data_IF_630150307448
#
_entry.id   IF_630150307448
#
_cell.length_a   1.000
_cell.length_b   1.000
_cell.length_c   1.000
_cell.angle_alpha   90.00
_cell.angle_beta   90.00
_cell.angle_gamma   90.00
#
_symmetry.space_group_name_H-M   'P 1'
#
loop_
_entity.id
_entity.type
_entity.pdbx_description
1 polymer ?
#
# COMPACT_ATOMS: atom_id res chain seq x y z
N UNK A 1 -1.39 11.27 9.52
CA UNK A 1 -1.75 9.77 8.61
C UNK A 1 -1.81 8.88 9.12
N UNK A 2 -2.82 7.93 8.44
CA UNK A 2 -2.99 7.16 9.57
C UNK A 2 -2.43 5.80 8.37
N UNK A 3 -1.79 4.99 9.04
CA UNK A 3 -0.74 3.72 8.62
C UNK A 3 -0.24 2.28 9.31
N UNK A 4 -0.21 1.51 8.82
CA UNK A 4 0.17 0.49 9.33
C UNK A 4 1.56 0.42 9.62
N UNK A 5 2.52 0.22 10.42
CA UNK A 5 4.41 0.28 10.24
C UNK A 5 4.21 -1.16 10.90
N UNK A 6 5.50 -1.80 10.02
CA UNK A 6 5.99 -2.64 10.51
C UNK A 6 7.71 -1.91 11.03
N UNK A 7 7.99 -2.59 12.15
CA UNK A 7 9.30 -1.79 12.15
C UNK A 7 10.69 -2.96 13.17
N UNK A 8 11.23 -2.76 13.49
CA UNK A 8 12.57 -3.41 14.02
C UNK A 8 13.11 -4.56 13.28
N UNK A 9 12.55 -4.28 12.08
CA UNK A 9 13.29 -5.46 10.82
C UNK A 9 14.59 -5.47 10.86
N UNK A 10 15.49 -6.06 10.76
CA UNK A 10 16.85 -6.06 10.22
C UNK A 10 16.94 -5.77 8.90
N UNK A 11 18.41 -5.50 8.38
CA UNK A 11 18.66 -5.35 7.04
C UNK A 11 17.99 -6.27 6.34
N UNK A 12 18.35 -7.53 6.52
CA UNK A 12 18.00 -8.97 5.64
C UNK A 12 16.33 -8.55 5.63
N UNK A 13 15.82 -8.22 6.65
CA UNK A 13 14.33 -8.23 6.31
C UNK A 13 13.69 -7.14 5.63
N UNK A 14 13.93 -6.09 5.70
CA UNK A 14 13.89 -5.27 5.00
C UNK A 14 14.10 -5.30 3.80
N UNK A 15 15.31 -6.08 3.60
CA UNK A 15 15.63 -6.06 2.00
C UNK A 15 14.61 -7.32 1.28
N UNK A 16 14.68 -7.73 2.20
CA UNK A 16 13.76 -9.22 1.71
C UNK A 16 12.08 -8.60 1.18
N UNK A 17 11.69 -7.62 1.95
CA UNK A 17 10.38 -7.10 2.09
C UNK A 17 10.34 -6.05 0.61
N UNK A 18 11.60 -5.42 0.67
CA UNK A 18 12.22 -4.25 -0.50
C UNK A 18 11.99 -5.00 -1.93
N UNK A 19 12.68 -6.06 -2.16
CA UNK A 19 12.51 -6.75 -3.31
C UNK A 19 10.96 -7.55 -3.63
N UNK A 20 10.46 -7.92 -2.66
CA UNK A 20 9.11 -8.38 -2.78
C UNK A 20 8.22 -7.36 -3.41
N UNK A 21 8.51 -5.81 -2.88
CA UNK A 21 7.63 -4.67 -3.33
C UNK A 21 7.74 -4.53 -4.55
N UNK A 22 9.12 -4.39 -5.14
CA UNK A 22 9.37 -4.38 -6.49
C UNK A 22 9.35 -5.57 -7.50
N UNK A 23 8.76 -6.68 -6.97
CA UNK A 23 8.11 -7.73 -7.95
C UNK A 23 6.82 -7.60 -7.87
N UNK A 24 6.05 -6.83 -7.42
CA UNK A 24 4.46 -7.62 -6.84
C UNK A 24 3.73 -6.18 -7.00
N UNK A 25 4.37 -4.89 -6.64
CA UNK A 25 4.30 -3.77 -6.86
C UNK A 25 4.79 -2.24 -7.56
N UNK A 26 3.77 -1.60 -7.76
CA UNK A 26 4.01 -0.56 -8.95
C UNK A 26 5.46 0.84 -8.16
N UNK A 27 6.47 1.00 -8.96
CA UNK A 27 7.44 1.72 -8.13
C UNK A 27 6.39 3.01 -8.06
N UNK A 28 6.76 4.22 -6.96
CA UNK A 28 6.58 5.67 -6.63
C UNK A 28 7.87 5.99 -7.66
N UNK A 29 7.53 7.57 -7.35
CA UNK A 29 8.75 8.62 -7.92
C UNK A 29 10.45 8.16 -7.35
N UNK A 30 10.18 7.78 -6.36
CA UNK A 30 11.37 7.90 -5.33
C UNK A 30 11.91 6.82 -4.94
N UNK A 31 13.06 6.36 -4.80
CA UNK A 31 13.69 4.81 -4.61
C UNK A 31 12.74 4.92 -2.95
N UNK A 32 12.67 3.16 -3.07
CA UNK A 32 11.73 3.10 -1.45
C UNK A 32 10.19 3.68 -1.74
N UNK A 33 9.73 3.93 -1.97
CA UNK A 33 8.42 4.44 -2.61
C UNK A 33 7.77 2.95 -3.43
N UNK A 34 6.12 2.28 -3.16
CA UNK A 34 5.43 1.99 -4.28
C UNK A 34 4.25 2.02 -3.71
N UNK A 35 2.96 1.82 -4.88
CA UNK A 35 2.26 1.72 -5.08
C UNK A 35 1.26 0.37 -5.23
N UNK A 36 0.74 0.09 -4.22
CA UNK A 36 -0.42 -1.07 -4.24
C UNK A 36 -1.70 -0.81 -4.96
N UNK A 37 -1.85 -1.17 -5.71
CA UNK A 37 -3.41 -0.88 -6.42
C UNK A 37 -4.55 -1.54 -6.05
N UNK A 38 -5.63 -1.11 -5.70
CA UNK A 38 -6.78 -1.80 -4.41
C UNK A 38 -8.11 -2.46 -5.82
N UNK A 39 -8.12 -3.26 -6.00
CA UNK A 39 -8.93 -3.99 -6.85
C UNK A 39 -10.46 -3.28 -6.53
N UNK A 40 -11.18 -3.63 -7.90
CA UNK A 40 -11.89 -2.71 -8.42
C UNK A 40 -12.98 -3.11 -7.52
N UNK A 41 -13.47 -4.23 -7.13
CA UNK A 41 -14.21 -4.76 -6.71
C UNK A 41 -13.90 -4.61 -4.82
N UNK A 42 -13.79 -3.83 -4.52
CA UNK A 42 -13.22 -3.03 -2.80
C UNK A 42 -13.20 -1.56 -3.03
N UNK A 43 -13.08 -1.13 -4.23
CA UNK A 43 -13.45 0.68 -4.20
C UNK A 43 -14.88 0.90 -3.44
N UNK A 44 -14.65 2.10 -3.12
CA UNK A 44 -15.96 2.84 -2.64
C UNK A 44 -16.76 3.55 -3.26
N UNK A 45 -18.08 3.45 -2.79
CA UNK A 45 -18.92 4.17 -3.63
C UNK A 45 -18.57 5.52 -4.28
N UNK A 46 -18.07 6.37 -4.07
CA UNK A 46 -17.97 7.22 -4.39
C UNK A 46 -16.21 7.43 -5.41
N UNK A 47 -15.41 6.31 -4.68
CA UNK A 47 -14.26 5.80 -5.54
C UNK A 47 -14.94 5.10 -7.18
N UNK A 48 -15.90 4.60 -7.42
CA UNK A 48 -16.28 3.75 -8.15
C UNK A 48 -17.19 4.92 -9.34
N UNK A 49 -18.19 5.98 -8.63
CA UNK A 49 -18.03 6.81 -9.64
C UNK A 49 -17.64 7.90 -9.94
N UNK A 50 -16.06 8.15 -9.55
CA UNK A 50 -15.00 8.31 -10.11
C UNK A 50 -13.88 7.82 -10.80
N UNK A 51 -14.64 7.11 -11.58
CA UNK A 51 -13.80 5.88 -12.39
C UNK A 51 -12.67 6.74 -13.33
N UNK A 52 -12.78 7.96 -13.46
CA UNK A 52 -11.68 8.60 -14.36
C UNK A 52 -10.34 9.18 -13.50
N UNK A 53 -10.35 8.84 -11.97
CA UNK A 53 -9.30 9.25 -10.55
C UNK A 53 -8.79 7.80 -10.69
N UNK A 54 -9.51 6.76 -11.23
CA UNK A 54 -8.69 5.32 -11.11
C UNK A 54 -7.56 5.40 -11.95
N UNK A 55 -6.31 4.61 -11.55
CA UNK A 55 -6.34 3.14 -11.18
C UNK A 55 -6.10 3.99 -9.50
N UNK A 56 -6.68 3.20 -8.55
CA UNK A 56 -6.90 3.73 -6.79
C UNK A 56 -5.54 3.13 -5.97
N UNK A 57 -5.11 3.66 -4.93
CA UNK A 57 -3.65 3.54 -4.71
C UNK A 57 -3.52 3.91 -3.33
N UNK A 58 -3.04 2.71 -2.31
CA UNK A 58 -2.17 2.87 -0.99
C UNK A 58 -0.74 3.07 -1.32
N UNK A 59 0.05 3.87 -0.65
CA UNK A 59 1.36 4.51 -0.60
C UNK A 59 2.11 3.08 -0.18
N UNK A 60 3.24 3.03 -0.20
CA UNK A 60 4.25 1.77 0.71
C UNK A 60 5.34 2.35 0.86
N UNK A 61 5.75 3.14 1.80
CA UNK A 61 7.46 3.54 2.13
C UNK A 61 8.09 3.07 3.23
N UNK A 62 9.60 2.01 2.24
CA UNK A 62 10.31 1.37 2.93
C UNK A 62 11.30 2.24 3.65
N UNK A 63 11.52 2.00 4.77
CA UNK A 63 12.86 3.06 5.55
C UNK A 63 14.17 1.96 6.01
N UNK A 64 14.58 2.28 6.71
CA UNK A 64 16.05 2.16 6.96
C UNK A 64 15.74 0.50 7.85
N UNK A 65 14.37 0.75 9.03
CA UNK A 65 14.47 -0.51 9.60
C UNK A 65 12.71 -0.72 9.78
N UNK A 66 12.52 0.24 9.01
CA UNK A 66 10.58 -0.16 9.09
C UNK A 66 9.69 0.03 7.69
N UNK A 67 8.86 -0.76 7.48
CA UNK A 67 7.78 -0.41 6.35
C UNK A 67 6.80 0.23 6.69
N UNK A 68 6.00 1.31 6.31
CA UNK A 68 4.88 2.26 6.53
C UNK A 68 4.15 1.62 5.31
N UNK A 69 2.80 1.14 5.98
CA UNK A 69 1.42 1.29 4.32
C UNK A 69 0.42 2.23 4.80
N UNK A 70 0.39 3.00 3.70
CA UNK A 70 -0.41 4.09 4.20
C UNK A 70 -1.93 3.87 4.28
N UNK A 71 -2.92 3.98 5.35
CA UNK A 71 -4.46 3.60 5.24
C UNK A 71 -4.95 4.42 3.96
N UNK A 72 -4.35 5.76 3.95
CA UNK A 72 -4.95 7.19 2.32
C UNK A 72 -5.19 6.05 0.98
N UNK A 73 -6.03 6.85 0.76
CA UNK A 73 -6.56 5.93 -0.54
C UNK A 73 -6.45 6.88 -1.85
N UNK A 74 -4.83 6.88 -2.89
CA UNK A 74 -5.39 7.83 -3.47
C UNK A 74 -5.50 7.56 -4.85
N UNK A 75 -6.05 9.03 -6.09
CA UNK A 75 -5.83 8.56 -6.79
C UNK A 75 -4.94 8.98 -7.49
N UNK A 76 -4.71 7.83 -8.88
CA UNK A 76 -3.92 8.15 -9.62
C UNK A 76 -3.70 9.40 -10.54
N UNK A 77 -5.05 9.69 -10.98
CA UNK A 77 -4.90 10.76 -12.16
C UNK A 77 -5.55 12.34 -11.68
N UNK A 78 -6.23 12.21 -10.09
CA UNK A 78 -6.45 13.45 -9.83
C UNK A 78 -6.10 13.50 -8.30
N UNK A 79 -4.17 14.48 -8.09
CA UNK A 79 -4.90 14.61 -6.28
C UNK A 79 -5.24 15.27 -5.36
N UNK A 80 -6.08 16.21 -5.92
CA UNK A 80 -7.23 16.59 -5.02
C UNK A 80 -8.38 16.30 -5.12
N UNK A 81 -9.19 14.98 -5.76
CA UNK A 81 -10.30 14.32 -5.88
C UNK A 81 -11.16 14.34 -4.76
N UNK A 82 -12.15 14.61 -4.45
CA UNK A 82 -13.02 13.95 -3.31
C UNK A 82 -13.10 12.73 -3.26
N UNK A 83 -12.67 11.70 -4.17
CA UNK A 83 -13.79 10.34 -3.82
C UNK A 83 -11.51 10.03 -2.95
N UNK A 84 -11.04 11.03 -2.66
CA UNK A 84 -9.93 9.98 -2.12
C UNK A 84 -9.91 10.27 -0.31
N UNK A 85 -9.76 9.20 0.55
CA UNK A 85 -10.33 8.57 1.59
C UNK A 85 -9.83 8.36 1.96
N UNK A 86 -9.79 7.56 3.34
CA UNK A 86 -8.88 6.44 4.11
C UNK A 86 -9.76 5.54 3.85
N UNK A 87 -8.58 4.51 3.84
CA UNK A 87 -9.31 3.11 3.58
C UNK A 87 -10.63 2.72 4.09
N UNK A 88 -11.71 2.15 3.67
CA UNK A 88 -12.91 1.82 4.08
C UNK A 88 -12.17 0.16 5.03
N UNK A 89 -13.71 -0.60 6.08
CA UNK A 89 -12.91 -1.63 7.11
C UNK A 89 -12.67 -2.85 5.77
N UNK A 90 -13.61 -2.83 4.57
CA UNK A 90 -12.91 -4.07 3.59
C UNK A 90 -11.57 -3.72 2.60
N UNK A 91 -11.51 -2.60 2.89
CA UNK A 91 -9.79 -2.01 1.80
C UNK A 91 -8.98 -2.00 3.52
N UNK A 92 -9.05 -2.01 4.01
CA UNK A 92 -8.03 -2.39 5.17
C UNK A 92 -7.99 -3.48 5.51
N UNK A 93 -8.40 -4.69 5.12
CA UNK A 93 -8.44 -6.28 5.59
C UNK A 93 -7.84 -6.31 4.27
N UNK A 94 -8.05 -5.83 3.18
CA UNK A 94 -7.23 -6.40 1.81
C UNK A 94 -5.52 -5.88 2.23
N UNK A 95 -5.84 -4.62 2.79
CA UNK A 95 -4.27 -4.11 3.05
C UNK A 95 -3.84 -5.41 4.08
N UNK A 96 -4.37 -5.58 5.21
CA UNK A 96 -4.02 -6.30 6.09
C UNK A 96 -3.72 -7.71 5.61
N UNK A 97 -3.81 -8.63 4.48
CA UNK A 97 -3.81 -10.16 4.36
C UNK A 97 -2.64 -9.48 2.78
N UNK A 98 -2.47 -8.51 2.32
CA UNK A 98 -1.76 -8.03 1.49
C UNK A 98 -0.37 -8.04 2.29
N UNK A 99 0.13 -7.32 3.67
CA UNK A 99 1.23 -7.57 4.37
C UNK A 99 1.10 -8.44 5.03
N UNK A 100 0.54 -9.60 5.49
CA UNK A 100 0.50 -11.06 6.05
C UNK A 100 1.08 -12.00 5.19
N UNK A 101 0.58 -12.07 3.62
CA UNK A 101 1.45 -12.77 2.63
C UNK A 101 2.38 -12.09 2.21
N UNK A 102 3.45 -10.85 2.15
CA UNK A 102 4.69 -10.46 2.46
C UNK A 102 5.29 -11.32 3.58
N UNK A 103 5.20 -11.05 4.89
CA UNK A 103 5.81 -11.40 5.77
C UNK A 103 5.70 -13.28 5.88
N UNK A 104 4.48 -13.47 5.51
CA UNK A 104 4.79 -15.29 5.12
C UNK A 104 5.22 -15.63 4.33
N UNK A 105 5.08 -15.35 2.51
CA UNK A 105 6.43 -15.53 1.85
C UNK A 105 7.67 -14.88 2.23
N UNK A 106 8.45 -14.08 3.03
CA UNK A 106 9.52 -13.94 3.34
C UNK A 106 9.80 -14.47 4.35
N UNK A 107 8.72 -14.93 5.21
CA UNK A 107 9.19 -15.50 6.77
C UNK A 107 9.79 -14.79 7.30
N UNK A 108 9.33 -13.83 7.67
CA UNK A 108 9.61 -12.50 8.75
C UNK A 108 8.39 -12.80 9.91
N UNK A 109 8.95 -13.27 11.14
CA UNK A 109 8.20 -12.66 12.23
C UNK A 109 8.29 -11.29 12.63
N UNK A 110 7.06 -10.86 12.50
CA UNK A 110 6.76 -8.74 12.86
C UNK A 110 5.55 -9.03 13.49
#
# INVERSE_FOLDING_TARGET
>A
MRQIVIDELSPMERDNIDSYLKRNCNAGPMIGLYWVLLPDNILSEIQKEHGDCGPFYCGIEVEQDSVRFELLVRSSSNLHCKCISYATTEQRLFLLNFIDNILEEEKIKA
#
